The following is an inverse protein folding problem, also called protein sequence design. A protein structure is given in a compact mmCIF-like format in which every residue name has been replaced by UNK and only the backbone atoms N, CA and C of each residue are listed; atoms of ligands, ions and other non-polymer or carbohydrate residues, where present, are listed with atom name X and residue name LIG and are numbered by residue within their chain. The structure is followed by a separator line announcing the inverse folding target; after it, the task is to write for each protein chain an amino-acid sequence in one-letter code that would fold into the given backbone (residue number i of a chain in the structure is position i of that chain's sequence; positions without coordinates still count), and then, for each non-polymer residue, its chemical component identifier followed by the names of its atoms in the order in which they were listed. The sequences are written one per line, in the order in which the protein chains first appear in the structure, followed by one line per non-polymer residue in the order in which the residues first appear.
data_IF_084169893602
#
_entry.id   IF_084169893602
#
_cell.length_a   1.000
_cell.length_b   1.000
_cell.length_c   1.000
_cell.angle_alpha   90.00
_cell.angle_beta   90.00
_cell.angle_gamma   90.00
#
_symmetry.space_group_name_H-M   'P 1'
#
loop_
_entity.id
_entity.type
_entity.pdbx_description
1 polymer ?
#
# COMPACT_ATOMS: atom_id res chain seq x y z
N UNK A 1 33.55 0.52 -53.83
CA UNK A 1 33.23 -1.43 -53.54
C UNK A 1 32.01 -1.16 -52.11
N UNK A 2 30.73 -1.58 -52.19
CA UNK A 2 30.37 -2.43 -53.78
C UNK A 2 28.26 -2.08 -53.22
N UNK A 3 27.66 -1.85 -53.91
CA UNK A 3 26.34 -2.21 -54.13
C UNK A 3 25.76 -2.63 -53.09
N UNK A 4 24.59 -2.11 -52.59
CA UNK A 4 23.19 -2.26 -53.42
C UNK A 4 22.55 -3.63 -53.30
N UNK A 5 21.20 -4.11 -52.75
CA UNK A 5 20.57 -4.38 -53.10
C UNK A 5 19.37 -3.92 -52.94
N UNK A 6 17.99 -3.53 -53.73
CA UNK A 6 16.93 -3.44 -53.82
C UNK A 6 15.56 -4.20 -53.67
N UNK A 7 14.99 -3.65 -54.09
CA UNK A 7 13.25 -4.64 -54.70
C UNK A 7 12.82 -5.44 -53.63
N UNK A 8 11.40 -4.58 -53.34
CA UNK A 8 9.98 -4.75 -54.46
C UNK A 8 9.26 -5.63 -53.51
N UNK A 9 7.72 -5.95 -53.66
CA UNK A 9 6.39 -4.81 -54.07
C UNK A 9 5.43 -5.39 -53.62
N UNK A 10 4.52 -4.80 -53.32
CA UNK A 10 3.38 -4.24 -53.57
C UNK A 10 2.04 -5.52 -53.41
N UNK A 11 0.58 -5.83 -52.79
CA UNK A 11 -0.57 -5.43 -53.27
C UNK A 11 -1.65 -4.92 -52.66
N UNK A 12 -2.51 -4.18 -52.64
CA UNK A 12 -3.71 -4.04 -51.57
C UNK A 12 -4.66 -4.72 -52.02
N UNK A 13 -5.27 -5.18 -51.51
CA UNK A 13 -7.25 -5.32 -51.87
C UNK A 13 -8.02 -5.30 -50.75
N UNK A 14 -9.09 -4.50 -51.05
CA UNK A 14 -10.29 -4.46 -50.30
C UNK A 14 -10.97 -5.80 -49.95
N UNK A 15 -11.86 -6.17 -48.87
CA UNK A 15 -13.38 -5.58 -48.98
C UNK A 15 -14.08 -6.60 -47.93
N UNK A 16 -15.27 -5.68 -47.55
CA UNK A 16 -15.99 -6.67 -46.84
C UNK A 16 -16.37 -6.66 -45.34
N UNK A 17 -17.71 -5.54 -44.84
CA UNK A 17 -18.13 -6.60 -43.60
C UNK A 17 -19.19 -7.49 -44.07
N UNK A 18 -20.00 -8.17 -42.93
CA UNK A 18 -21.08 -8.14 -42.91
C UNK A 18 -21.37 -7.78 -41.33
N UNK A 19 -22.28 -7.55 -40.66
CA UNK A 19 -23.31 -7.12 -39.18
C UNK A 19 -23.53 -8.18 -38.77
N UNK A 20 -23.40 -8.88 -37.54
CA UNK A 20 -24.20 -10.09 -36.94
C UNK A 20 -24.75 -9.77 -35.56
N UNK A 21 -25.56 -8.96 -35.17
CA UNK A 21 -25.92 -8.96 -34.05
C UNK A 21 -26.23 -10.13 -33.54
N UNK A 22 -25.32 -10.76 -32.21
CA UNK A 22 -25.64 -11.31 -30.96
C UNK A 22 -26.01 -10.07 -29.99
N UNK A 23 -26.71 -10.32 -29.33
CA UNK A 23 -26.81 -9.31 -27.98
C UNK A 23 -27.40 -10.64 -27.02
N UNK A 24 -26.24 -11.84 -26.58
CA UNK A 24 -26.48 -12.00 -25.95
C UNK A 24 -26.04 -11.78 -24.26
N UNK A 25 -27.67 -11.34 -23.67
CA UNK A 25 -27.79 -10.83 -22.86
C UNK A 25 -27.06 -11.46 -21.38
N UNK A 26 -25.80 -11.34 -21.24
CA UNK A 26 -25.17 -12.04 -19.93
C UNK A 26 -25.63 -11.42 -18.68
N UNK A 27 -26.36 -12.40 -17.55
CA UNK A 27 -27.17 -11.83 -16.69
C UNK A 27 -25.56 -10.61 -15.84
N UNK A 28 -26.65 -9.06 -15.73
CA UNK A 28 -25.27 -8.69 -15.55
C UNK A 28 -25.03 -8.97 -13.74
N UNK A 29 -24.05 -9.39 -13.94
CA UNK A 29 -23.50 -9.84 -12.55
C UNK A 29 -23.16 -8.59 -11.78
N UNK A 30 -24.06 -8.67 -10.84
CA UNK A 30 -24.03 -6.67 -9.51
C UNK A 30 -22.73 -7.21 -9.06
N UNK A 31 -21.85 -7.05 -9.53
CA UNK A 31 -20.28 -6.99 -9.66
C UNK A 31 -20.53 -6.22 -7.85
N UNK A 32 -20.59 -6.97 -7.07
CA UNK A 32 -20.54 -6.55 -5.51
C UNK A 32 -18.74 -5.66 -5.20
N UNK A 33 -18.94 -4.58 -5.09
CA UNK A 33 -17.95 -3.43 -5.09
C UNK A 33 -17.13 -4.14 -3.91
N UNK A 34 -15.89 -4.66 -3.88
CA UNK A 34 -14.99 -5.27 -3.30
C UNK A 34 -14.79 -4.05 -2.17
N UNK A 35 -15.51 -4.89 -0.68
CA UNK A 35 -15.12 -4.48 0.23
C UNK A 35 -13.69 -4.29 0.47
N UNK A 36 -12.89 -2.72 0.77
CA UNK A 36 -11.83 -2.50 1.28
C UNK A 36 -11.44 -3.30 2.21
N UNK A 37 -10.49 -4.07 2.47
CA UNK A 37 -9.94 -5.22 3.43
C UNK A 37 -9.95 -4.79 4.64
N UNK A 38 -10.39 -5.37 5.48
CA UNK A 38 -9.95 -5.40 6.88
C UNK A 38 -8.63 -5.42 7.71
N UNK A 39 -7.53 -6.36 7.21
CA UNK A 39 -6.40 -6.75 7.98
C UNK A 39 -5.41 -5.97 7.04
N UNK A 40 -4.75 -5.34 7.34
CA UNK A 40 -3.16 -5.24 7.09
C UNK A 40 -2.21 -5.81 7.40
N UNK A 41 -0.80 -5.76 7.17
CA UNK A 41 0.22 -6.16 7.39
C UNK A 41 1.45 -5.18 7.61
N UNK A 42 1.51 -4.77 8.75
CA UNK A 42 3.25 -3.78 9.15
C UNK A 42 4.14 -4.86 9.14
N UNK A 43 5.16 -3.90 7.95
CA UNK A 43 6.45 -4.77 8.02
C UNK A 43 7.43 -3.64 8.78
N UNK A 44 8.32 -4.05 9.82
CA UNK A 44 9.43 -3.33 10.37
C UNK A 44 10.44 -3.86 10.18
N UNK A 45 11.67 -3.11 9.80
CA UNK A 45 13.15 -3.56 10.04
C UNK A 45 13.82 -3.51 10.94
N UNK A 46 13.62 -2.87 12.17
CA UNK A 46 13.85 -2.05 13.18
C UNK A 46 13.41 -3.70 13.98
N UNK A 47 12.47 -4.17 13.52
CA UNK A 47 11.79 -5.31 14.59
C UNK A 47 12.49 -6.30 14.21
N UNK A 48 12.09 -6.49 13.19
CA UNK A 48 12.45 -7.66 12.07
C UNK A 48 14.10 -8.01 12.02
N UNK A 49 15.25 -7.12 12.29
CA UNK A 49 16.31 -7.16 12.39
C UNK A 49 17.22 -7.84 13.91
N UNK A 50 16.26 -7.16 14.76
CA UNK A 50 16.39 -7.65 16.22
C UNK A 50 15.91 -8.53 16.35
N UNK A 51 14.56 -8.79 16.02
CA UNK A 51 13.97 -10.90 16.36
C UNK A 51 14.88 -11.96 15.47
N UNK A 52 14.76 -11.65 13.84
CA UNK A 52 15.84 -12.62 13.12
C UNK A 52 17.72 -12.15 13.44
N UNK A 53 17.97 -12.51 14.82
CA UNK A 53 19.56 -13.38 14.63
C UNK A 53 20.54 -13.86 14.07
N UNK A 54 19.61 -15.23 12.97
CA UNK A 54 19.86 -16.31 12.65
C UNK A 54 19.80 -15.88 10.99
N UNK A 55 20.71 -16.26 10.15
CA UNK A 55 20.24 -16.27 9.11
C UNK A 55 19.00 -17.63 8.62
N UNK A 56 18.50 -18.74 9.25
CA UNK A 56 17.54 -19.19 9.22
C UNK A 56 16.50 -18.21 9.47
N UNK A 57 16.43 -17.90 10.57
CA UNK A 57 14.98 -16.44 10.61
C UNK A 57 14.78 -15.67 9.63
N UNK A 58 15.85 -14.96 8.88
CA UNK A 58 15.91 -13.72 7.78
C UNK A 58 15.40 -14.80 7.02
N UNK A 59 15.75 -16.04 6.33
CA UNK A 59 15.13 -16.67 5.55
C UNK A 59 13.49 -16.81 5.84
N UNK A 60 13.23 -16.99 7.07
CA UNK A 60 11.69 -17.79 7.24
C UNK A 60 11.04 -16.01 7.46
N UNK A 61 11.69 -15.03 7.57
CA UNK A 61 11.07 -13.13 7.50
C UNK A 61 10.91 -13.08 5.87
N UNK A 62 11.51 -13.43 5.20
CA UNK A 62 11.53 -12.71 3.84
C UNK A 62 10.33 -13.96 3.16
N UNK A 63 10.16 -15.56 3.17
CA UNK A 63 8.84 -16.20 3.13
C UNK A 63 8.02 -16.20 3.47
N UNK A 64 7.73 -15.38 4.42
CA UNK A 64 6.68 -14.67 5.40
C UNK A 64 5.81 -13.46 4.69
N UNK A 65 6.86 -12.54 4.15
CA UNK A 65 6.60 -11.43 3.35
C UNK A 65 6.37 -11.48 1.86
N UNK A 66 6.67 -12.40 1.50
CA UNK A 66 6.09 -13.13 0.33
C UNK A 66 4.81 -14.07 0.47
N UNK A 67 4.38 -14.14 1.70
CA UNK A 67 3.01 -15.14 1.49
C UNK A 67 1.76 -13.84 2.03
N UNK A 68 2.30 -12.59 2.10
CA UNK A 68 1.38 -11.63 2.49
C UNK A 68 0.80 -11.06 0.93
N UNK A 69 -0.15 -10.73 0.97
CA UNK A 69 -0.92 -9.77 -0.68
C UNK A 69 -0.71 -9.13 -0.39
N UNK A 70 0.02 -8.38 -1.74
CA UNK A 70 1.20 -7.05 -2.03
C UNK A 70 -0.15 -6.09 -1.92
N UNK A 71 -1.44 -6.07 -1.50
CA UNK A 71 -2.02 -5.06 -1.50
C UNK A 71 -2.69 -4.63 -0.27
N UNK A 72 -1.61 -5.59 0.82
CA UNK A 72 -2.43 -5.55 2.22
C UNK A 72 -0.84 -5.11 2.75
N UNK A 73 0.41 -4.93 2.17
CA UNK A 73 1.44 -5.27 2.79
C UNK A 73 1.62 -3.81 3.45
N UNK A 74 2.12 -3.10 4.55
CA UNK A 74 2.44 -2.18 4.63
C UNK A 74 4.08 -1.59 5.74
N UNK A 75 4.35 -0.64 5.53
CA UNK A 75 5.50 -0.20 6.00
C UNK A 75 5.71 0.29 6.75
N UNK A 76 6.48 0.13 8.38
CA UNK A 76 6.47 0.76 9.43
C UNK A 76 7.61 0.73 10.09
N UNK A 77 8.16 1.86 10.44
CA UNK A 77 9.66 2.22 10.88
C UNK A 77 9.55 2.04 12.51
N UNK A 78 9.20 1.20 13.23
CA UNK A 78 9.48 1.25 14.70
C UNK A 78 10.51 1.51 15.69
N UNK A 79 10.51 2.87 15.47
CA UNK A 79 11.60 3.88 16.01
C UNK A 79 10.83 4.73 17.15
N UNK A 80 11.58 4.82 18.33
CA UNK A 80 11.19 5.20 19.07
C UNK A 80 11.51 7.16 18.59
N UNK A 81 12.28 7.33 18.41
CA UNK A 81 12.81 9.06 18.13
C UNK A 81 12.51 9.19 16.60
N UNK A 82 11.83 10.40 16.24
CA UNK A 82 11.88 11.27 15.18
C UNK A 82 13.14 11.08 14.62
N UNK A 83 14.23 11.27 15.08
CA UNK A 83 15.38 11.33 14.18
C UNK A 83 15.89 10.13 13.33
N UNK A 84 15.45 8.82 13.65
CA UNK A 84 15.80 7.68 13.43
C UNK A 84 14.49 7.39 12.36
N UNK A 85 13.34 8.11 12.11
CA UNK A 85 12.37 7.98 11.52
C UNK A 85 12.60 7.52 10.03
N UNK A 86 12.92 8.24 9.39
CA UNK A 86 13.30 8.01 8.14
C UNK A 86 14.50 7.24 8.00
N UNK A 87 15.23 6.81 8.63
CA UNK A 87 16.56 5.78 8.68
C UNK A 87 15.38 4.08 8.66
N UNK A 88 14.77 4.10 10.17
CA UNK A 88 14.16 3.13 9.92
C UNK A 88 12.71 2.77 8.66
N UNK A 89 12.19 3.61 8.00
CA UNK A 89 11.19 3.42 6.91
C UNK A 89 12.11 3.01 5.52
N UNK A 90 13.48 3.66 5.30
CA UNK A 90 14.19 3.60 3.61
C UNK A 90 14.35 2.09 4.41
N UNK A 91 15.22 1.42 5.75
CA UNK A 91 15.10 0.27 5.54
C UNK A 91 14.19 -0.67 5.55
N UNK A 92 13.15 -0.68 6.21
CA UNK A 92 11.82 -1.08 5.71
C UNK A 92 11.88 -1.50 4.44
N UNK A 93 11.74 -0.31 3.84
CA UNK A 93 11.47 -0.11 2.29
C UNK A 93 12.06 -1.19 1.46
N UNK A 94 13.88 -0.63 1.80
CA UNK A 94 14.54 -1.52 0.51
C UNK A 94 14.73 -2.86 1.14
N UNK A 95 14.14 -3.72 2.24
CA UNK A 95 14.46 -4.94 2.32
C UNK A 95 12.71 -5.48 1.80
N UNK A 96 12.03 -4.75 2.41
CA UNK A 96 10.44 -5.16 1.28
C UNK A 96 10.82 -5.66 -0.21
N UNK A 97 11.12 -4.09 -0.98
CA UNK A 97 11.34 -4.41 -2.42
C UNK A 97 12.28 -5.67 -2.23
N UNK A 98 13.10 -5.42 -1.90
CA UNK A 98 14.59 -7.15 -1.74
C UNK A 98 13.45 -8.29 -1.73
N UNK A 99 12.83 -8.39 -0.78
CA UNK A 99 11.88 -9.70 -0.65
C UNK A 99 11.20 -9.60 -2.04
N UNK A 100 10.60 -9.07 -2.01
CA UNK A 100 9.44 -8.90 -3.34
C UNK A 100 9.93 -9.31 -4.56
N UNK A 101 11.21 -8.67 -4.95
CA UNK A 101 12.28 -8.96 -5.92
C UNK A 101 11.45 -7.93 -6.83
N UNK A 102 10.87 -6.57 -6.23
CA UNK A 102 10.01 -5.55 -7.18
C UNK A 102 11.05 -4.20 -6.72
N UNK A 103 11.06 -3.14 -7.65
CA UNK A 103 11.37 -1.81 -8.06
C UNK A 103 11.26 -1.19 -6.62
N UNK A 104 12.15 -0.37 -5.90
CA UNK A 104 11.86 0.15 -4.40
C UNK A 104 10.88 1.09 -4.90
N UNK A 105 10.42 2.02 -6.08
CA UNK A 105 9.54 3.28 -6.43
C UNK A 105 8.41 2.59 -6.26
N UNK A 106 8.32 1.43 -6.78
CA UNK A 106 6.95 0.28 -6.78
C UNK A 106 6.44 -0.05 -5.24
N UNK A 107 7.14 -0.51 -4.95
CA UNK A 107 7.18 -1.11 -3.16
C UNK A 107 6.54 -0.08 -2.75
N UNK A 108 7.22 1.43 -2.67
CA UNK A 108 7.23 2.69 -1.82
C UNK A 108 5.91 3.39 -2.54
N UNK A 109 5.53 3.35 -3.35
CA UNK A 109 4.26 3.16 -3.99
C UNK A 109 2.91 2.04 -3.40
N UNK A 110 3.00 1.49 -3.39
CA UNK A 110 1.66 0.57 -2.99
C UNK A 110 1.61 0.54 -1.88
N UNK A 111 2.94 0.52 -0.75
CA UNK A 111 2.68 0.59 0.31
C UNK A 111 1.93 2.22 0.89
N UNK A 112 2.29 2.96 0.06
CA UNK A 112 1.66 3.85 0.41
C UNK A 112 0.25 4.44 0.44
N UNK A 113 -0.20 3.58 -0.94
CA UNK A 113 -1.48 3.60 -1.42
C UNK A 113 -2.29 2.65 -0.43
N UNK A 114 -1.94 1.61 -0.29
CA UNK A 114 -2.01 0.73 1.06
C UNK A 114 -2.45 1.20 2.50
N UNK A 115 -1.33 2.30 2.38
CA UNK A 115 -1.18 3.10 4.00
C UNK A 115 -2.89 3.99 4.04
N UNK A 116 -2.51 4.65 3.00
CA UNK A 116 -3.87 5.47 2.82
C UNK A 116 -5.40 4.55 2.56
N UNK A 117 -5.08 3.69 2.09
CA UNK A 117 -6.49 2.75 2.15
C UNK A 117 -7.36 2.59 3.27
N UNK A 118 -5.84 1.79 4.52
CA UNK A 118 -6.13 1.48 5.67
C UNK A 118 -6.71 2.85 6.24
N UNK A 119 -6.00 4.05 6.57
CA UNK A 119 -6.77 4.89 6.84
C UNK A 119 -7.60 5.36 6.48
N UNK A 120 -8.40 5.19 5.33
CA UNK A 120 -9.64 6.12 5.18
C UNK A 120 -10.36 5.19 5.52
N UNK A 121 -10.05 4.07 5.86
CA UNK A 121 -11.72 2.92 6.83
C UNK A 121 -11.65 3.54 8.23
N UNK A 122 -10.76 4.01 8.98
CA UNK A 122 -11.04 4.60 9.90
C UNK A 122 -11.56 5.87 10.34
N UNK A 123 -11.54 6.77 9.29
CA UNK A 123 -12.14 8.07 9.00
C UNK A 123 -13.33 7.54 8.83
N UNK A 124 -13.97 6.95 7.98
CA UNK A 124 -15.28 6.65 7.62
C UNK A 124 -15.96 5.66 9.12
N UNK A 125 -15.11 5.13 9.81
CA UNK A 125 -15.68 4.45 11.06
C UNK A 125 -15.64 5.52 12.02
N UNK A 126 -15.57 6.36 12.43
CA UNK A 126 -15.11 7.44 13.20
C UNK A 126 -16.42 8.79 13.05
N UNK A 127 -16.71 8.25 11.97
CA UNK A 127 -17.72 9.60 11.46
C UNK A 127 -19.09 8.65 11.67
N UNK A 128 -18.90 7.43 11.66
CA UNK A 128 -20.24 6.40 11.92
C UNK A 128 -20.66 6.10 13.51
N UNK A 129 -19.46 6.20 14.24
CA UNK A 129 -19.41 6.05 15.56
C UNK A 129 -19.29 7.29 16.58
N UNK A 130 -19.75 8.49 16.59
CA UNK A 130 -18.91 9.56 16.68
C UNK A 130 -18.85 9.59 18.27
N UNK A 131 -17.30 9.47 19.29
CA UNK A 131 -16.57 9.34 20.00
C UNK A 131 -15.58 10.76 20.22
N UNK A 132 -16.13 11.90 20.26
CA UNK A 132 -15.23 13.02 20.10
C UNK A 132 -14.84 12.84 22.05
N UNK A 133 -13.62 12.15 21.86
CA UNK A 133 -12.26 12.22 22.36
C UNK A 133 -11.40 13.14 22.18
N UNK A 134 -11.87 14.40 22.11
CA UNK A 134 -11.39 15.73 21.82
C UNK A 134 -11.96 16.81 22.48
N UNK A 135 -12.51 16.37 24.00
CA UNK A 135 -13.38 18.03 24.52
C UNK A 135 -13.40 17.60 26.03
N UNK A 136 -12.49 17.32 26.78
CA UNK A 136 -12.58 17.03 27.71
C UNK A 136 -11.47 17.35 29.53
N UNK A 137 -10.19 17.88 28.48
CA UNK A 137 -9.18 17.90 29.38
C UNK A 137 -8.98 20.05 29.53
N UNK A 138 -9.91 21.08 29.35
CA UNK A 138 -10.03 22.22 29.62
C UNK A 138 -11.13 22.54 30.42
N UNK A 139 -11.28 22.36 31.03
CA UNK A 139 -12.16 23.30 32.38
C UNK A 139 -11.47 22.75 33.83
N UNK A 140 -10.82 23.18 34.56
CA UNK A 140 -10.07 22.91 36.06
C UNK A 140 -8.74 23.67 36.58
N UNK A 141 -8.83 25.07 35.70
CA UNK A 141 -7.32 25.73 36.05
C UNK A 141 -7.78 27.23 35.88
N UNK A 142 -8.82 27.47 36.85
CA UNK A 142 -9.25 28.64 37.36
C UNK A 142 -10.68 28.71 38.68
N UNK A 143 -9.54 28.32 39.98
CA UNK A 143 -10.26 29.34 41.55
C UNK A 143 -8.85 28.95 42.67
N UNK A 144 -8.53 29.48 42.65
CA UNK A 144 -7.64 29.70 43.41
C UNK A 144 -6.95 31.15 44.26
N UNK A 145 -8.09 31.80 44.31
CA UNK A 145 -7.85 33.09 45.48
C UNK A 145 -7.05 32.79 46.86
N UNK A 146 -5.80 33.44 46.89
CA UNK A 146 -5.33 33.44 48.10
C UNK A 146 -5.79 34.51 48.66
N UNK A 147 -6.85 35.28 49.94
CA UNK A 147 -7.00 36.20 50.05
C UNK A 147 -6.35 36.74 51.10
N UNK A 148 -6.02 38.16 51.61
CA UNK A 148 -4.50 38.56 52.30
C UNK A 148 -4.94 38.22 53.88
N UNK A 149 -4.09 38.33 54.61
CA UNK A 149 -3.69 38.50 56.04
C UNK A 149 -2.28 38.67 56.31
#
# INVERSE_FOLDING_TARGET
QQQENDAAAVAASANASPDTSSATSSPATVAKSPRPPWLYFGFSHSINYAMCSSEKSRRQGWQAIQAVPYDRLLVESDVHATDNLLGGSLAALAYLAWALQKPLSEVAQQTQENAQRFLAQFRCHNQAGGVDILESTRTNQSEGRVSDD
#
